data_IF_114162284199
#
_entry.id   IF_114162284199
#
_cell.length_a   1.000
_cell.length_b   1.000
_cell.length_c   1.000
_cell.angle_alpha   90.00
_cell.angle_beta   90.00
_cell.angle_gamma   90.00
#
_symmetry.space_group_name_H-M   'P 1'
#
loop_
_entity.id
_entity.type
_entity.pdbx_description
1 polymer ?
#
# COMPACT_ATOMS: atom_id res chain seq x y z
N UNK A 1 -12.23 25.89 20.57
CA UNK A 1 -11.02 24.99 20.69
C UNK A 1 -10.96 24.41 19.45
N UNK A 2 -10.64 25.30 18.38
CA UNK A 2 -10.53 24.32 16.84
C UNK A 2 -9.57 23.57 17.16
N UNK A 3 -9.91 22.33 16.82
CA UNK A 3 -9.30 21.15 16.52
C UNK A 3 -8.65 21.18 14.92
N UNK A 4 -6.81 21.98 15.22
CA UNK A 4 -6.02 21.86 14.11
C UNK A 4 -6.49 20.45 13.62
N UNK A 5 -6.61 20.43 12.04
CA UNK A 5 -6.30 19.03 11.71
C UNK A 5 -5.28 18.91 11.16
N UNK A 6 -4.41 18.32 11.27
CA UNK A 6 -3.69 17.86 11.09
C UNK A 6 -2.72 17.52 10.00
N UNK A 7 -2.80 17.94 9.30
CA UNK A 7 -2.62 17.54 7.54
C UNK A 7 -1.22 16.91 7.59
N UNK A 8 -0.79 16.17 6.99
CA UNK A 8 0.31 15.24 6.40
C UNK A 8 0.92 16.64 5.64
N UNK A 9 2.26 16.96 5.92
CA UNK A 9 2.94 17.82 4.83
C UNK A 9 3.70 17.00 3.61
N UNK A 10 2.69 18.23 2.54
CA UNK A 10 3.33 17.56 1.31
C UNK A 10 3.86 18.41 -0.03
N UNK A 11 4.61 17.96 -0.12
CA UNK A 11 5.42 19.05 -1.76
C UNK A 11 5.38 18.39 -2.86
N UNK A 12 4.87 19.27 -3.96
CA UNK A 12 4.92 19.06 -5.00
C UNK A 12 5.50 19.67 -6.19
N UNK A 13 6.23 19.16 -6.71
CA UNK A 13 7.30 19.73 -7.92
C UNK A 13 6.81 19.17 -9.32
N UNK A 14 6.68 20.55 -10.42
CA UNK A 14 6.30 20.19 -11.96
C UNK A 14 7.01 20.15 -12.98
N UNK A 15 7.26 19.69 -13.49
CA UNK A 15 8.01 19.28 -14.84
C UNK A 15 9.62 18.99 -14.02
N UNK A 16 9.46 17.62 -13.63
CA UNK A 16 10.45 17.17 -13.25
C UNK A 16 10.87 16.16 -13.96
N UNK A 17 11.78 15.98 -15.02
CA UNK A 17 12.44 14.98 -15.58
C UNK A 17 12.43 13.87 -14.92
N UNK A 18 12.46 12.39 -15.34
CA UNK A 18 13.32 11.18 -15.19
C UNK A 18 14.05 11.35 -14.73
N UNK A 19 15.10 11.77 -15.25
CA UNK A 19 16.93 11.91 -14.88
C UNK A 19 16.75 12.62 -13.63
N UNK A 20 16.03 13.61 -13.45
CA UNK A 20 15.72 14.46 -11.66
C UNK A 20 15.28 13.49 -10.48
N UNK A 21 14.30 13.11 -10.97
CA UNK A 21 13.64 12.24 -10.54
C UNK A 21 14.36 10.87 -10.17
N UNK A 22 15.17 10.20 -10.45
CA UNK A 22 16.02 9.14 -10.19
C UNK A 22 17.23 10.01 -9.26
N UNK A 23 17.76 11.30 -9.54
CA UNK A 23 18.99 12.18 -8.63
C UNK A 23 18.26 12.56 -7.40
N UNK A 24 16.80 12.81 -7.45
CA UNK A 24 16.43 13.01 -6.12
C UNK A 24 16.02 12.09 -5.27
N UNK A 25 15.67 10.45 -6.18
CA UNK A 25 15.88 9.38 -5.26
C UNK A 25 16.82 9.07 -4.46
N UNK A 26 18.30 9.49 -5.18
CA UNK A 26 19.65 9.23 -4.91
C UNK A 26 19.94 10.10 -3.25
N UNK A 27 19.82 11.75 -3.73
CA UNK A 27 19.87 12.69 -2.68
C UNK A 27 18.96 12.23 -1.25
N UNK A 28 17.57 12.21 -1.76
CA UNK A 28 17.17 11.42 -0.50
C UNK A 28 17.52 10.22 0.48
N UNK A 29 17.72 9.67 -0.53
CA UNK A 29 18.55 8.28 0.24
C UNK A 29 17.44 7.13 0.65
N UNK A 30 17.99 6.41 1.23
CA UNK A 30 16.91 4.89 1.11
C UNK A 30 16.02 5.23 2.78
N UNK A 31 17.03 6.12 3.86
CA UNK A 31 16.20 5.58 5.33
C UNK A 31 15.37 7.11 5.26
N UNK A 32 14.89 7.32 4.62
CA UNK A 32 13.81 8.94 4.66
C UNK A 32 12.33 8.56 4.88
N UNK A 33 12.34 9.32 5.84
CA UNK A 33 10.97 8.78 6.27
C UNK A 33 9.60 9.24 5.66
N UNK A 34 9.53 10.29 4.84
CA UNK A 34 8.80 10.71 3.63
C UNK A 34 8.54 9.84 2.40
N UNK A 35 7.31 9.60 1.83
CA UNK A 35 6.98 8.78 0.77
C UNK A 35 6.88 9.77 -0.34
N UNK A 36 7.22 8.89 -1.69
CA UNK A 36 7.20 9.30 -2.69
C UNK A 36 6.48 8.96 -3.99
N UNK A 37 5.87 10.10 -5.09
CA UNK A 37 5.38 9.33 -5.98
C UNK A 37 5.70 10.28 -7.33
N UNK A 38 5.55 9.77 -8.04
CA UNK A 38 5.81 10.34 -9.69
C UNK A 38 5.02 9.72 -10.99
N UNK A 39 4.65 11.22 -11.09
CA UNK A 39 3.69 10.68 -12.52
C UNK A 39 4.22 12.02 -13.77
N UNK A 40 4.59 11.29 -14.44
CA UNK A 40 4.77 12.33 -16.13
C UNK A 40 5.37 13.55 -15.52
N UNK A 41 6.69 13.64 -14.32
CA UNK A 41 6.91 14.95 -13.93
C UNK A 41 6.24 15.76 -13.21
N UNK A 42 5.23 15.13 -12.62
CA UNK A 42 4.67 15.74 -11.34
C UNK A 42 5.45 14.50 -10.32
N UNK A 43 6.22 15.45 -9.27
CA UNK A 43 6.27 14.82 -7.75
C UNK A 43 6.30 15.08 -7.06
N UNK A 44 5.65 14.07 -6.09
CA UNK A 44 5.21 14.11 -4.72
C UNK A 44 6.19 13.57 -3.48
N UNK A 45 6.33 14.73 -2.84
CA UNK A 45 6.92 14.42 -1.27
C UNK A 45 5.88 14.21 -0.21
N UNK A 46 5.74 13.24 0.82
CA UNK A 46 4.44 13.17 1.49
C UNK A 46 5.13 12.97 3.09
N UNK A 47 4.78 13.76 4.05
CA UNK A 47 5.52 12.85 5.63
C UNK A 47 3.81 12.56 6.04
N UNK A 48 4.69 11.33 6.25
CA UNK A 48 2.79 10.32 7.25
C UNK A 48 3.03 11.01 8.99
N UNK A 49 1.51 11.04 8.96
CA UNK A 49 1.12 11.45 10.42
C UNK A 49 1.17 10.22 11.08
N UNK A 50 1.38 10.11 12.66
CA UNK A 50 1.22 9.19 13.19
C UNK A 50 0.00 8.08 12.81
N UNK A 51 -1.05 8.77 12.56
CA UNK A 51 -2.13 7.95 12.47
C UNK A 51 -2.43 7.08 11.55
N UNK A 52 -1.52 7.65 10.44
CA UNK A 52 -1.12 6.95 8.98
C UNK A 52 -0.34 6.08 9.28
N UNK A 53 0.93 5.92 10.27
CA UNK A 53 1.72 4.65 10.61
C UNK A 53 1.06 3.42 11.42
N UNK A 54 0.33 3.92 12.38
CA UNK A 54 -0.70 3.22 13.02
C UNK A 54 -1.93 1.97 12.43
N UNK A 55 -2.74 2.87 10.98
CA UNK A 55 -3.30 2.29 10.10
C UNK A 55 -2.58 1.14 9.63
N UNK A 56 -1.93 1.78 8.76
CA UNK A 56 -0.51 1.57 7.68
C UNK A 56 -0.14 -0.27 8.14
N UNK A 57 0.51 -0.13 9.11
CA UNK A 57 1.36 -1.03 10.68
C UNK A 57 0.26 -2.18 10.44
N UNK A 58 -1.23 -1.83 11.41
CA UNK A 58 -2.33 -2.77 11.99
C UNK A 58 -2.91 -3.34 10.78
N UNK A 59 -3.23 -3.15 9.70
CA UNK A 59 -4.03 -3.36 8.56
C UNK A 59 -2.82 -4.60 7.67
N UNK A 60 -1.57 -3.65 7.26
CA UNK A 60 -0.47 -4.65 7.37
C UNK A 60 -0.14 -5.55 7.82
N UNK A 61 -0.10 -6.01 9.46
CA UNK A 61 0.14 -7.03 10.16
C UNK A 61 -1.10 -8.19 10.13
N UNK A 62 -2.14 -7.52 9.82
CA UNK A 62 -3.47 -7.97 9.64
C UNK A 62 -3.51 -8.70 8.67
N UNK A 63 -3.17 -8.14 7.47
CA UNK A 63 -2.64 -9.24 5.83
C UNK A 63 -1.98 -10.27 5.97
N UNK A 64 -0.88 -10.31 7.08
CA UNK A 64 0.24 -11.27 6.74
C UNK A 64 -0.57 -12.41 8.29
N UNK A 65 -1.27 -11.89 9.63
CA UNK A 65 -2.08 -12.93 9.99
C UNK A 65 -3.24 -13.38 9.35
N UNK A 66 -4.01 -13.14 8.08
CA UNK A 66 -4.85 -13.76 7.54
C UNK A 66 -3.94 -15.01 6.54
N UNK A 67 -3.11 -14.10 5.56
CA UNK A 67 -1.90 -15.20 4.89
C UNK A 67 -1.69 -16.58 6.09
N UNK A 68 -0.85 -16.52 7.06
CA UNK A 68 -0.73 -17.51 7.90
C UNK A 68 -1.58 -18.25 8.02
N UNK A 69 -2.99 -17.82 8.76
CA UNK A 69 -3.75 -18.73 9.24
C UNK A 69 -4.80 -19.15 7.83
N UNK A 70 -4.31 -18.90 6.47
CA UNK A 70 -4.82 -19.69 5.52
C UNK A 70 -3.83 -20.67 5.10
N UNK A 71 -2.62 -20.31 5.64
CA UNK A 71 -1.45 -21.28 4.99
C UNK A 71 -1.10 -20.58 3.32
N UNK A 72 -1.14 -19.27 3.22
CA UNK A 72 -0.80 -18.58 2.06
C UNK A 72 0.92 -18.56 2.02
N UNK A 73 1.44 -18.57 1.37
CA UNK A 73 2.69 -17.57 1.61
C UNK A 73 3.07 -16.87 0.89
N UNK A 74 3.50 -15.39 1.37
CA UNK A 74 3.54 -14.11 1.37
C UNK A 74 4.98 -13.53 0.95
N UNK A 75 5.30 -13.03 0.57
CA UNK A 75 6.84 -11.44 0.50
C UNK A 75 5.84 -10.23 1.05
N UNK A 76 6.69 -9.47 1.51
CA UNK A 76 6.55 -8.29 1.49
C UNK A 76 7.48 -6.94 1.89
N UNK A 77 7.45 -6.39 0.95
CA UNK A 77 9.04 -5.42 0.72
C UNK A 77 8.31 -3.73 1.58
N UNK A 78 7.44 -3.90 2.20
CA UNK A 78 6.87 -2.13 3.09
C UNK A 78 6.87 -1.33 2.18
N UNK A 79 7.57 -0.22 1.96
CA UNK A 79 7.17 1.05 1.19
C UNK A 79 8.60 0.90 0.22
N UNK A 80 8.64 0.06 -0.80
CA UNK A 80 9.15 0.27 -1.52
C UNK A 80 9.49 1.14 -2.52
N UNK A 81 10.52 1.53 -3.28
CA UNK A 81 9.87 2.24 -4.50
C UNK A 81 10.34 1.79 -5.92
N UNK A 82 8.32 1.07 -6.09
CA UNK A 82 8.57 0.59 -7.72
C UNK A 82 8.44 1.61 -8.54
N UNK A 83 9.50 2.07 -9.39
CA UNK A 83 9.50 2.63 -10.45
C UNK A 83 9.63 2.05 -12.15
N UNK A 84 9.53 2.84 -13.38
CA UNK A 84 9.85 2.25 -14.73
C UNK A 84 9.56 3.60 -15.12
N UNK A 85 10.73 3.45 -16.19
CA UNK A 85 10.86 4.52 -16.57
C UNK A 85 10.56 4.78 -17.92
N UNK A 86 10.25 3.36 -19.05
CA UNK A 86 9.16 3.29 -19.78
C UNK A 86 7.55 4.06 -19.65
N UNK A 87 7.22 4.13 -18.51
CA UNK A 87 6.03 4.63 -18.05
C UNK A 87 5.87 5.82 -17.45
N UNK A 88 7.08 6.16 -16.95
CA UNK A 88 7.18 7.59 -16.82
C UNK A 88 6.30 7.54 -14.90
N UNK A 89 6.38 6.41 -14.66
CA UNK A 89 6.01 6.43 -13.14
C UNK A 89 6.58 5.77 -12.01
N UNK A 90 6.46 6.02 -10.75
CA UNK A 90 7.14 5.73 -9.67
C UNK A 90 6.44 6.13 -8.41
N UNK A 91 6.33 4.97 -7.10
CA UNK A 91 5.53 5.20 -6.47
C UNK A 91 6.06 4.00 -4.84
N UNK A 92 5.75 4.72 -3.84
CA UNK A 92 6.45 4.00 -2.52
C UNK A 92 4.82 3.61 -2.46
N UNK A 93 3.71 2.35 -2.10
CA UNK A 93 3.03 1.96 -1.46
C UNK A 93 3.18 1.85 -0.03
N UNK A 94 2.28 2.90 0.94
CA UNK A 94 2.47 2.58 2.09
C UNK A 94 2.87 1.28 2.43
N UNK A 95 2.31 0.06 2.30
CA UNK A 95 2.77 -1.59 2.18
C UNK A 95 2.63 -1.98 0.79
N UNK A 96 3.08 -3.04 0.50
CA UNK A 96 3.11 -3.88 -0.28
C UNK A 96 3.32 -5.30 -0.42
N UNK A 97 2.44 -6.46 -1.31
CA UNK A 97 2.59 -7.82 -1.20
C UNK A 97 3.08 -8.87 -2.17
N UNK A 98 3.16 -9.29 -1.91
CA UNK A 98 3.24 -10.44 -2.95
C UNK A 98 2.32 -12.12 -2.47
N UNK A 99 2.20 -12.71 -3.52
CA UNK A 99 1.25 -13.93 -3.02
C UNK A 99 1.30 -14.59 -4.64
N UNK A 100 0.66 -14.38 -5.70
CA UNK A 100 0.65 -15.17 -6.70
C UNK A 100 2.10 -15.11 -7.17
N UNK A 101 2.40 -14.51 -7.10
CA UNK A 101 3.92 -14.17 -7.50
C UNK A 101 5.22 -14.35 -6.72
N UNK A 102 4.83 -14.77 -5.34
CA UNK A 102 5.77 -14.81 -4.29
C UNK A 102 6.85 -15.66 -4.52
N UNK A 103 6.72 -17.13 -5.17
CA UNK A 103 7.68 -17.82 -5.41
C UNK A 103 8.56 -17.69 -6.14
N UNK A 104 8.59 -16.26 -7.12
CA UNK A 104 9.37 -15.90 -8.38
C UNK A 104 9.83 -14.76 -7.54
N UNK A 105 9.99 -14.57 -6.37
CA UNK A 105 10.08 -13.40 -5.42
C UNK A 105 10.87 -13.12 -3.91
N UNK A 106 10.38 -14.48 -3.67
CA UNK A 106 10.96 -15.28 -2.47
C UNK A 106 12.69 -15.52 -2.11
N UNK A 107 12.85 -14.51 -1.00
CA UNK A 107 14.46 -13.91 -0.76
C UNK A 107 15.23 -13.29 -1.62
N UNK A 108 14.78 -12.10 -2.60
CA UNK A 108 15.31 -11.61 -3.45
C UNK A 108 15.32 -9.89 -2.82
N UNK A 109 15.98 -9.11 -2.55
CA UNK A 109 16.61 -7.84 -2.21
C UNK A 109 16.48 -6.89 -3.42
N UNK A 110 16.52 -6.82 -4.10
CA UNK A 110 17.03 -5.89 -5.56
C UNK A 110 15.57 -6.81 -6.55
N UNK A 111 14.79 -5.17 -7.44
CA UNK A 111 13.59 -5.22 -8.07
C UNK A 111 13.75 -4.64 -9.11
N UNK A 112 13.65 -4.84 -10.40
CA UNK A 112 13.43 -4.24 -11.82
C UNK A 112 12.23 -4.83 -12.58
N UNK A 113 10.87 -3.54 -12.20
CA UNK A 113 10.06 -3.48 -12.86
C UNK A 113 10.09 -4.05 -14.39
N UNK A 114 11.09 -4.08 -15.07
CA UNK A 114 11.72 -4.37 -16.45
C UNK A 114 11.55 -5.59 -16.58
N UNK A 115 11.63 -6.77 -15.99
CA UNK A 115 12.33 -8.16 -15.71
C UNK A 115 11.20 -8.73 -14.70
N UNK A 116 11.34 -8.15 -13.44
CA UNK A 116 10.10 -8.97 -12.09
C UNK A 116 8.89 -8.56 -12.39
N UNK A 117 7.62 -9.13 -11.25
CA UNK A 117 6.64 -8.84 -11.58
C UNK A 117 6.21 -8.14 -10.71
N UNK A 118 5.37 -7.02 -11.14
CA UNK A 118 4.97 -6.20 -9.82
C UNK A 118 4.53 -6.76 -8.38
N UNK A 119 4.27 -6.17 -7.68
CA UNK A 119 3.67 -6.51 -6.06
C UNK A 119 2.22 -6.99 -6.54
N UNK A 120 1.52 -8.04 -6.19
CA UNK A 120 -0.10 -8.36 -6.62
C UNK A 120 -0.74 -7.52 -5.70
N UNK A 121 -0.41 -7.06 -4.26
CA UNK A 121 -1.29 -6.11 -3.76
C UNK A 121 -0.63 -5.13 -3.00
N UNK A 122 -0.92 -3.74 -3.07
CA UNK A 122 -0.44 -2.62 -2.78
C UNK A 122 -1.21 -2.15 -1.46
N UNK A 123 -1.46 -1.85 -0.70
CA UNK A 123 -2.19 -1.16 0.77
C UNK A 123 -1.86 0.21 0.66
N UNK A 124 -2.50 1.23 0.68
CA UNK A 124 -2.82 2.98 0.73
C UNK A 124 -3.21 3.82 2.14
N UNK A 125 -3.28 4.34 2.62
CA UNK A 125 -3.28 4.84 3.87
C UNK A 125 -3.90 6.16 3.08
N UNK A 126 -5.15 6.63 3.50
CA UNK A 126 -6.00 8.13 3.05
C UNK A 126 -5.49 8.68 1.77
N UNK A 127 -6.11 8.00 0.69
CA UNK A 127 -6.17 8.09 -0.63
C UNK A 127 -6.87 9.20 -1.27
N UNK A 128 -8.23 9.55 -0.65
CA UNK A 128 -8.72 10.54 -0.66
C UNK A 128 -8.54 11.83 -0.34
N UNK A 129 -7.13 12.39 0.31
CA UNK A 129 -6.78 13.60 0.16
C UNK A 129 -5.28 13.87 -0.46
N UNK A 130 -4.93 13.21 -1.18
CA UNK A 130 -3.83 13.08 -2.40
C UNK A 130 -3.89 14.18 -2.77
N UNK A 131 -2.79 14.55 -2.99
CA UNK A 131 -2.68 15.96 -3.96
C UNK A 131 -1.95 15.47 -5.25
N UNK A 132 -1.80 13.98 -5.62
CA UNK A 132 -1.52 13.51 -6.92
C UNK A 132 -2.37 11.92 -6.98
N UNK A 133 -3.28 11.77 -7.91
CA UNK A 133 -3.75 10.84 -8.07
C UNK A 133 -3.03 9.64 -8.16
N UNK A 134 -3.17 8.20 -7.57
CA UNK A 134 -1.77 7.38 -7.56
C UNK A 134 -2.06 6.10 -8.61
N UNK A 135 -3.71 6.01 -8.46
CA UNK A 135 -4.24 5.12 -9.69
C UNK A 135 -3.80 4.88 -11.01
N UNK A 136 -3.46 5.80 -11.40
CA UNK A 136 -2.65 5.60 -12.97
C UNK A 136 -1.24 5.39 -12.80
N UNK A 137 -0.71 5.91 -11.64
CA UNK A 137 0.79 5.67 -11.77
C UNK A 137 0.69 4.02 -11.18
N UNK A 138 0.30 3.47 -10.29
CA UNK A 138 -0.35 1.61 -9.96
C UNK A 138 -0.49 1.40 -11.17
N UNK A 139 -1.26 1.56 -12.36
CA UNK A 139 -2.27 0.77 -13.13
C UNK A 139 -1.20 0.94 -14.41
N UNK A 140 -0.04 1.58 -14.72
CA UNK A 140 1.57 1.58 -15.57
C UNK A 140 1.73 0.98 -14.92
N UNK A 141 2.09 0.79 -13.73
CA UNK A 141 3.37 -0.55 -12.94
C UNK A 141 2.77 -1.89 -12.89
N UNK A 142 1.29 -1.95 -13.64
CA UNK A 142 0.56 -3.22 -13.94
C UNK A 142 0.54 -3.84 -12.12
N UNK A 143 0.17 -3.00 -11.17
CA UNK A 143 -0.18 -3.64 -9.41
C UNK A 143 -1.88 -4.13 -9.73
N UNK A 144 -2.10 -5.09 -9.62
CA UNK A 144 -3.44 -5.83 -10.01
C UNK A 144 -4.38 -5.32 -8.96
N UNK A 145 -4.01 -5.40 -7.81
CA UNK A 145 -4.87 -5.08 -6.50
C UNK A 145 -3.97 -4.58 -5.86
N UNK A 146 -5.13 -3.06 -5.31
CA UNK A 146 -5.05 -1.89 -4.00
C UNK A 146 -5.79 -1.61 -3.42
N UNK A 147 -5.32 -2.01 -1.98
CA UNK A 147 -6.10 -1.76 -0.87
C UNK A 147 -6.04 -0.53 0.05
N UNK A 148 -7.41 0.67 -0.05
CA UNK A 148 -7.16 2.07 0.26
C UNK A 148 -8.10 1.80 2.05
N UNK A 149 -7.54 2.14 2.50
CA UNK A 149 -8.08 3.01 3.92
C UNK A 149 -8.30 4.12 4.28
N UNK A 150 -9.63 4.63 4.15
CA UNK A 150 -9.65 6.27 4.65
C UNK A 150 -10.54 6.04 5.51
N UNK A 151 -10.70 6.72 6.47
CA UNK A 151 -11.30 7.23 7.78
C UNK A 151 -12.47 5.98 8.05
N UNK A 152 -11.66 5.20 8.55
CA UNK A 152 -12.62 3.67 8.85
C UNK A 152 -13.00 2.74 8.10
N UNK A 153 -13.37 3.15 6.76
CA UNK A 153 -13.38 2.12 5.43
C UNK A 153 -11.81 1.54 4.68
N UNK A 154 -12.45 0.31 4.30
CA UNK A 154 -11.18 -0.08 3.80
C UNK A 154 -12.12 -0.89 2.33
N UNK A 155 -11.64 -0.36 0.98
CA UNK A 155 -11.59 -0.61 -0.60
C UNK A 155 -10.91 -1.25 -1.01
N UNK A 156 -11.38 -2.00 -2.14
CA UNK A 156 -10.80 -2.69 -2.66
C UNK A 156 -10.53 -2.77 -4.20
N UNK A 157 -9.52 -2.10 -4.43
CA UNK A 157 -9.47 -1.76 -5.85
C UNK A 157 -9.02 -2.38 -6.94
N UNK A 158 -9.38 -3.63 -8.12
CA UNK A 158 -9.01 -4.09 -9.02
C UNK A 158 -8.72 -3.13 -10.31
N UNK A 159 -7.24 -3.74 -10.70
CA UNK A 159 -6.98 -3.33 -12.59
C UNK A 159 -7.77 -3.87 -13.28
N UNK A 160 -8.58 -3.13 -14.23
CA UNK A 160 -9.31 -4.12 -15.04
C UNK A 160 -8.81 -3.41 -16.53
N UNK A 161 -8.04 -3.53 -17.49
CA UNK A 161 -7.51 -3.33 -18.70
C UNK A 161 -6.35 -2.13 -18.12
N UNK A 162 -6.98 -0.77 -18.11
CA UNK A 162 -5.71 -0.13 -17.88
C UNK A 162 -6.27 1.34 -16.80
N UNK A 163 -7.59 0.78 -15.96
CA UNK A 163 -8.37 1.34 -14.70
C UNK A 163 -8.47 0.72 -13.66
N UNK A 164 -8.43 0.87 -12.60
CA UNK A 164 -9.15 0.55 -10.95
C UNK A 164 -10.42 0.95 -10.96
N UNK A 165 -11.02 -0.49 -10.78
CA UNK A 165 -13.01 -0.58 -10.35
C UNK A 165 -12.50 -0.92 -8.93
N UNK A 166 -13.33 -0.40 -8.16
CA UNK A 166 -13.93 -0.79 -7.14
C UNK A 166 -14.57 -2.06 -7.24
N UNK A 167 -14.65 -3.33 -6.17
CA UNK A 167 -14.96 -4.12 -6.10
C UNK A 167 -15.21 -4.88 -4.33
N UNK A 168 -15.83 -5.75 -4.45
CA UNK A 168 -16.42 -6.13 -3.00
C UNK A 168 -15.26 -7.33 -2.64
N UNK A 169 -14.65 -8.14 -3.58
CA UNK A 169 -14.21 -9.15 -2.92
C UNK A 169 -12.33 -9.10 -3.67
N UNK A 170 -11.76 -9.61 -2.76
CA UNK A 170 -10.13 -9.47 -2.83
C UNK A 170 -9.83 -10.82 -3.78
N UNK A 171 -9.04 -10.77 -4.69
CA UNK A 171 -8.63 -11.75 -5.48
C UNK A 171 -7.38 -12.40 -4.49
N UNK A 172 -6.55 -11.66 -3.40
CA UNK A 172 -6.04 -12.78 -2.82
C UNK A 172 -6.78 -13.47 -1.51
N UNK A 173 -7.70 -12.89 -1.46
CA UNK A 173 -8.67 -13.66 -0.43
C UNK A 173 -10.14 -13.49 -0.35
N UNK A 174 -10.60 -14.14 -1.88
CA UNK A 174 -11.64 -14.14 -2.21
C UNK A 174 -12.95 -14.66 -1.01
N UNK A 175 -12.85 -15.10 -0.19
CA UNK A 175 -13.40 -16.25 0.95
C UNK A 175 -13.76 -15.40 2.01
N UNK A 176 -13.14 -14.10 2.04
CA UNK A 176 -12.79 -13.28 3.54
C UNK A 176 -13.68 -11.62 2.96
N UNK A 177 -14.38 -10.96 3.62
CA UNK A 177 -15.05 -9.58 3.86
C UNK A 177 -14.08 -8.61 4.46
N UNK A 178 -13.03 -8.55 3.38
CA UNK A 178 -11.69 -7.63 4.34
C UNK A 178 -11.94 -6.32 4.81
N UNK A 179 -13.03 -5.76 3.91
CA UNK A 179 -13.59 -4.60 4.54
C UNK A 179 -14.32 -4.89 6.23
N UNK A 180 -13.89 -6.04 6.85
CA UNK A 180 -14.16 -5.96 8.20
C UNK A 180 -12.90 -5.73 9.27
N UNK A 181 -11.80 -5.83 8.56
CA UNK A 181 -10.67 -5.07 9.30
C UNK A 181 -10.44 -4.18 9.71
N UNK A 182 -11.15 -2.99 9.35
CA UNK A 182 -11.27 -1.94 10.05
C UNK A 182 -11.44 -1.86 11.67
N UNK A 183 -13.14 -2.19 11.54
CA UNK A 183 -14.04 -2.56 12.24
C UNK A 183 -13.49 -3.41 13.46
N UNK A 184 -12.63 -4.49 13.23
CA UNK A 184 -12.01 -5.62 14.13
C UNK A 184 -10.98 -4.53 14.70
N UNK A 185 -9.88 -3.62 14.14
CA UNK A 185 -8.83 -2.92 14.35
C UNK A 185 -9.20 -2.01 15.55
N UNK A 186 -10.57 -1.66 15.50
CA UNK A 186 -11.12 -0.47 16.23
C UNK A 186 -11.98 -0.86 17.16
N UNK A 187 -12.10 -2.19 17.19
CA UNK A 187 -12.93 -2.77 18.53
C UNK A 187 -12.36 -2.95 19.75
N UNK A 188 -10.54 -3.56 19.03
CA UNK A 188 -9.76 -4.00 20.10
C UNK A 188 -8.26 -2.79 20.21
N UNK A 189 -8.45 -1.92 19.45
CA UNK A 189 -7.50 -0.91 19.45
C UNK A 189 -6.85 -0.54 21.09
N UNK A 190 -7.87 -0.39 21.89
CA UNK A 190 -7.67 0.28 22.97
C UNK A 190 -7.48 -1.02 24.09
N UNK A 191 -7.23 -2.50 23.65
CA UNK A 191 -6.47 -3.43 24.27
C UNK A 191 -5.46 -4.14 23.56
N UNK A 192 -4.79 -3.08 22.85
CA UNK A 192 -3.54 -3.50 22.15
C UNK A 192 -3.18 -4.20 21.01
N UNK A 193 -2.27 -4.13 20.52
CA UNK A 193 -1.54 -4.84 19.24
C UNK A 193 -2.21 -6.50 19.20
N UNK A 194 -1.73 -6.83 20.24
CA UNK A 194 -1.77 -8.35 20.61
C UNK A 194 -3.28 -9.09 20.45
N UNK A 195 -3.91 -7.72 21.37
CA UNK A 195 -5.83 -8.31 21.07
C UNK A 195 -6.18 -8.15 19.74
N UNK A 196 -5.59 -7.13 19.15
CA UNK A 196 -5.95 -6.64 17.66
C UNK A 196 -5.70 -8.01 16.69
N UNK A 197 -4.16 -8.63 16.77
CA UNK A 197 -4.12 -9.71 16.28
C UNK A 197 -4.84 -10.83 16.51
N UNK A 198 -4.98 -11.71 17.80
CA UNK A 198 -5.70 -12.50 17.88
C UNK A 198 -7.26 -12.49 17.47
N UNK A 199 -7.56 -11.66 17.06
CA UNK A 199 -8.99 -10.89 16.85
C UNK A 199 -9.33 -11.45 15.46
N UNK A 200 -8.20 -10.92 14.51
CA UNK A 200 -7.80 -11.07 13.31
C UNK A 200 -7.66 -12.60 12.89
N UNK A 201 -7.11 -13.31 13.62
CA UNK A 201 -6.69 -14.79 13.72
C UNK A 201 -8.07 -15.38 13.68
N UNK A 202 -8.79 -15.35 15.36
CA UNK A 202 -9.90 -15.71 15.25
C UNK A 202 -11.04 -15.34 14.73
N UNK A 203 -11.44 -14.04 13.53
CA UNK A 203 -11.98 -14.30 12.53
C UNK A 203 -11.96 -14.84 11.46
N UNK A 204 -10.91 -15.09 10.71
CA UNK A 204 -10.11 -16.01 10.21
C UNK A 204 -10.57 -17.79 9.86
N UNK A 205 -9.71 -17.77 11.54
CA UNK A 205 -10.78 -19.59 11.55
C UNK A 205 -12.34 -19.82 11.85
N UNK A 206 -12.95 -18.90 11.70
CA UNK A 206 -14.62 -18.73 11.79
C UNK A 206 -14.96 -19.11 10.90
N UNK A 207 -14.35 -18.34 9.80
CA UNK A 207 -14.63 -18.68 8.40
C UNK A 207 -14.60 -19.81 7.84
N UNK A 208 -14.04 -20.39 8.59
CA UNK A 208 -13.06 -22.02 7.54
C UNK A 208 -14.01 -23.46 8.27
#
# INVERSE_FOLDING_TARGET
>A
MQLTEHRADRVVLYNISWQQFENLLIDLGQTRAARIAYDNGTFEIMTPLPEHEYYKEAIGISIQDIAEELNINYESYGSTTWKREAHLAGIEPDNCFYFQNEAKIRGRLQFNLNQDPPPDLALEIDMTHKSLNRFPIYARLGIPEIWCYDSGELKIYQLQQETYREVEKSSVFPMLRVQEIPTIIEQYRLDGKLAVRRAIRNWVRQLR
#
